data_IF_002859890725
#
_entry.id   IF_002859890725
#
_cell.length_a   1.000
_cell.length_b   1.000
_cell.length_c   1.000
_cell.angle_alpha   90.00
_cell.angle_beta   90.00
_cell.angle_gamma   90.00
#
_symmetry.space_group_name_H-M   'P 1'
#
loop_
_entity.id
_entity.type
_entity.pdbx_description
1 polymer ?
#
# COMPACT_ATOMS: atom_id res chain seq x y z
N UNK A 1 16.77 -8.86 -9.35
CA UNK A 1 17.81 -9.36 -8.69
C UNK A 1 17.55 -11.18 -8.59
N UNK A 2 18.31 -11.97 -8.28
CA UNK A 2 18.03 -13.60 -8.53
C UNK A 2 18.56 -13.49 -6.99
N UNK A 3 17.87 -14.31 -6.07
CA UNK A 3 17.89 -14.92 -4.68
C UNK A 3 18.28 -16.21 -5.37
N UNK A 4 19.59 -16.96 -4.39
CA UNK A 4 20.27 -18.51 -4.67
C UNK A 4 19.98 -18.82 -3.48
N UNK A 5 19.30 -20.35 -3.47
CA UNK A 5 18.88 -21.10 -2.07
C UNK A 5 19.56 -22.87 -2.05
N UNK A 6 20.32 -22.84 -1.39
CA UNK A 6 21.28 -23.96 -1.19
C UNK A 6 20.02 -25.24 -0.33
N UNK A 7 20.18 -26.40 -0.98
CA UNK A 7 19.42 -27.40 -0.34
C UNK A 7 20.19 -28.19 0.23
N UNK A 8 19.99 -28.36 2.02
CA UNK A 8 21.00 -28.75 2.93
C UNK A 8 21.09 -29.83 2.40
N UNK A 9 19.61 -31.20 1.88
CA UNK A 9 19.73 -31.98 1.21
C UNK A 9 20.78 -32.60 0.26
N UNK A 10 20.71 -31.97 -0.50
CA UNK A 10 21.04 -32.43 -1.69
C UNK A 10 22.25 -31.56 -2.22
N UNK A 11 22.40 -30.32 -1.79
CA UNK A 11 23.45 -29.22 -2.16
C UNK A 11 22.93 -28.59 -3.23
N UNK A 12 21.94 -28.56 -3.97
CA UNK A 12 21.53 -28.28 -5.65
C UNK A 12 21.29 -26.52 -5.15
N UNK A 13 21.72 -25.71 -5.98
CA UNK A 13 21.40 -24.07 -5.68
C UNK A 13 20.15 -23.94 -6.91
N UNK A 14 18.93 -23.53 -6.22
CA UNK A 14 17.94 -23.06 -6.41
C UNK A 14 18.01 -21.54 -6.62
N UNK A 15 17.30 -20.50 -7.86
CA UNK A 15 17.47 -19.87 -8.21
C UNK A 15 15.72 -19.05 -8.21
N UNK A 16 16.04 -18.21 -6.83
CA UNK A 16 14.46 -17.30 -7.05
C UNK A 16 14.72 -15.73 -7.44
N UNK A 17 14.02 -15.62 -8.89
CA UNK A 17 14.12 -14.08 -10.04
C UNK A 17 12.95 -13.67 -8.95
N UNK A 18 13.44 -12.15 -8.89
CA UNK A 18 12.47 -11.09 -8.35
C UNK A 18 11.98 -10.30 -9.36
N UNK A 19 11.02 -10.82 -10.01
CA UNK A 19 10.43 -10.22 -11.16
C UNK A 19 9.84 -8.92 -10.74
N UNK A 20 10.40 -7.60 -11.39
CA UNK A 20 8.97 -6.19 -11.30
C UNK A 20 8.30 -6.07 -12.72
N UNK A 21 8.76 -7.00 -13.59
CA UNK A 21 7.31 -6.93 -14.96
C UNK A 21 6.01 -7.63 -14.01
N UNK A 22 4.91 -7.23 -14.04
CA UNK A 22 3.61 -8.01 -13.60
C UNK A 22 3.49 -8.82 -14.83
N UNK A 23 3.66 -8.72 -16.34
CA UNK A 23 2.99 -9.28 -17.22
C UNK A 23 4.01 -10.90 -16.90
N UNK A 24 5.04 -11.33 -16.19
CA UNK A 24 6.07 -11.67 -16.26
C UNK A 24 5.27 -12.61 -15.29
N UNK A 25 4.88 -12.15 -13.62
CA UNK A 25 4.08 -12.16 -12.71
C UNK A 25 2.99 -13.30 -12.46
N UNK A 26 1.91 -12.77 -13.51
CA UNK A 26 1.05 -13.64 -14.11
C UNK A 26 1.48 -15.57 -14.44
N UNK A 27 2.52 -15.31 -15.07
CA UNK A 27 3.07 -16.71 -15.43
C UNK A 27 3.67 -17.05 -14.20
N UNK A 28 4.77 -16.43 -13.71
CA UNK A 28 5.84 -17.37 -12.53
C UNK A 28 4.55 -17.61 -11.35
N UNK A 29 3.25 -16.52 -10.95
CA UNK A 29 2.79 -16.68 -9.92
C UNK A 29 3.26 -17.42 -8.47
N UNK A 30 4.25 -16.59 -8.11
CA UNK A 30 5.33 -16.92 -6.88
C UNK A 30 5.82 -15.90 -6.63
N UNK A 31 6.20 -15.30 -5.56
CA UNK A 31 6.35 -13.95 -4.96
C UNK A 31 6.18 -13.76 -3.50
N UNK A 32 6.69 -12.12 -2.86
CA UNK A 32 6.57 -11.82 -1.59
C UNK A 32 5.37 -10.57 -2.01
N UNK A 33 5.21 -9.91 -1.01
CA UNK A 33 4.19 -8.47 -0.59
C UNK A 33 4.54 -7.78 -1.87
N UNK A 34 5.43 -7.70 -2.90
CA UNK A 34 5.94 -6.56 -3.75
C UNK A 34 6.26 -6.96 -4.71
N UNK A 35 5.52 -8.83 -5.45
CA UNK A 35 5.13 -9.36 -6.46
C UNK A 35 3.88 -9.49 -5.97
N UNK A 36 2.88 -10.20 -5.27
CA UNK A 36 1.89 -9.93 -4.87
C UNK A 36 0.84 -8.68 -5.38
N UNK A 37 1.49 -7.52 -4.44
CA UNK A 37 1.04 -6.22 -4.55
C UNK A 37 1.11 -5.37 -6.45
N UNK A 38 2.10 -5.74 -6.99
CA UNK A 38 2.16 -5.82 -8.34
C UNK A 38 0.93 -5.76 -8.88
N UNK A 39 1.49 -7.19 -9.15
CA UNK A 39 0.33 -8.39 -9.51
C UNK A 39 -0.86 -8.02 -9.52
N UNK A 40 -1.90 -7.94 -8.41
CA UNK A 40 -2.72 -7.56 -7.95
C UNK A 40 -3.19 -6.12 -8.69
N UNK A 41 -2.68 -4.90 -8.53
CA UNK A 41 -2.51 -3.86 -9.13
C UNK A 41 -2.81 -3.99 -10.48
N UNK A 42 -1.98 -4.91 -11.33
CA UNK A 42 -2.86 -4.93 -12.61
C UNK A 42 -3.52 -6.00 -12.89
N UNK A 43 -4.35 -6.78 -12.45
CA UNK A 43 -5.29 -7.24 -12.29
C UNK A 43 -6.75 -6.43 -11.82
N UNK A 44 -6.43 -5.42 -11.30
CA UNK A 44 -7.51 -4.76 -10.70
C UNK A 44 -7.66 -3.45 -11.54
N UNK A 45 -6.57 -2.78 -12.11
CA UNK A 45 -6.69 -2.29 -13.57
C UNK A 45 -6.89 -2.41 -14.48
N UNK A 46 -6.82 -3.86 -14.96
CA UNK A 46 -7.28 -4.45 -16.03
C UNK A 46 -9.03 -4.32 -16.03
N UNK A 47 -9.63 -4.57 -14.89
CA UNK A 47 -10.93 -4.94 -14.72
C UNK A 47 -11.82 -3.30 -14.66
N UNK A 48 -10.63 -2.00 -14.96
CA UNK A 48 -11.30 -1.03 -15.03
C UNK A 48 -11.47 0.14 -14.14
N UNK A 49 -10.93 -0.62 -12.70
CA UNK A 49 -11.11 -0.39 -11.53
C UNK A 49 -10.18 0.75 -10.98
N UNK A 50 -9.83 1.85 -10.46
CA UNK A 50 -8.92 2.92 -10.13
C UNK A 50 -8.60 2.66 -8.59
N UNK A 51 -6.97 2.03 -9.05
CA UNK A 51 -6.53 1.43 -7.88
C UNK A 51 -5.13 2.49 -6.99
N UNK A 52 -4.77 2.22 -6.43
CA UNK A 52 -3.17 3.10 -6.01
C UNK A 52 -2.27 1.75 -5.62
N UNK A 53 -0.71 2.31 -5.64
CA UNK A 53 -0.05 1.11 -4.76
C UNK A 53 0.39 1.72 -3.79
N UNK A 54 0.66 0.80 -2.63
CA UNK A 54 0.78 1.82 -1.69
C UNK A 54 2.11 1.24 -0.76
N UNK A 55 3.27 2.18 -1.00
CA UNK A 55 4.42 1.66 -0.45
C UNK A 55 4.70 2.56 1.24
N UNK A 56 4.73 1.54 1.57
CA UNK A 56 5.07 1.85 3.66
C UNK A 56 6.69 1.72 3.31
N UNK A 57 7.66 2.94 4.31
CA UNK A 57 9.20 3.01 4.23
C UNK A 57 9.47 1.60 4.89
N UNK A 58 8.74 1.02 6.13
CA UNK A 58 9.26 -0.33 6.64
C UNK A 58 9.36 -1.40 6.20
N UNK A 59 9.45 -1.45 4.62
CA UNK A 59 9.41 -2.58 3.81
C UNK A 59 7.74 -3.59 3.88
N UNK A 60 7.23 -3.09 3.48
CA UNK A 60 5.92 -3.61 2.92
C UNK A 60 5.13 -2.86 2.00
N UNK A 61 3.95 -3.30 1.12
CA UNK A 61 3.39 -2.96 -0.13
C UNK A 61 2.30 -3.31 0.10
N UNK A 62 1.07 -2.68 -0.76
CA UNK A 62 -0.46 -3.36 -0.84
C UNK A 62 -1.21 -2.63 -1.55
N UNK A 63 -2.67 -2.38 -1.89
CA UNK A 63 -2.94 -1.52 -2.68
C UNK A 63 -4.25 -0.82 -2.22
N UNK A 64 -5.18 0.13 -2.76
CA UNK A 64 -6.20 0.43 -2.32
C UNK A 64 -6.81 0.73 -3.91
N UNK A 65 -8.23 0.45 -3.82
CA UNK A 65 -8.93 0.65 -4.85
C UNK A 65 -10.13 1.68 -4.26
N UNK A 66 -10.42 2.55 -5.50
CA UNK A 66 -11.82 3.40 -5.18
C UNK A 66 -13.21 2.85 -5.07
N UNK A 67 -13.86 3.25 -3.90
CA UNK A 67 -15.45 2.50 -4.07
C UNK A 67 -16.45 3.66 -4.12
N UNK A 68 -16.66 3.27 -5.56
CA UNK A 68 -18.01 4.48 -5.90
C UNK A 68 -19.10 4.39 -5.00
N UNK A 69 -19.33 3.67 -4.39
CA UNK A 69 -20.67 2.93 -3.61
C UNK A 69 -20.28 4.17 -2.05
N UNK A 70 -18.94 3.71 -1.53
CA UNK A 70 -18.58 4.31 -0.57
C UNK A 70 -17.88 5.71 -0.24
N UNK A 71 -17.88 5.91 -1.76
CA UNK A 71 -16.66 7.14 -1.72
C UNK A 71 -15.89 7.68 -1.61
N UNK A 72 -15.07 6.25 -1.30
CA UNK A 72 -13.35 6.43 -0.49
C UNK A 72 -12.66 5.21 -1.28
N UNK A 73 -11.41 5.82 -0.90
CA UNK A 73 -10.42 4.69 -1.04
C UNK A 73 -10.36 3.45 0.25
N UNK A 74 -10.67 2.54 -0.52
CA UNK A 74 -10.26 0.82 0.38
C UNK A 74 -9.16 0.10 0.34
N UNK A 75 -8.81 0.15 1.83
CA UNK A 75 -7.29 -0.97 1.73
C UNK A 75 -7.83 -2.42 0.84
N UNK A 76 -6.51 -2.73 0.54
CA UNK A 76 -6.67 -4.08 -0.09
C UNK A 76 -5.26 -4.65 0.23
N UNK A 77 -5.19 -5.72 0.80
CA UNK A 77 -3.50 -6.53 0.75
C UNK A 77 -4.14 -7.95 0.14
N UNK A 78 -3.52 -8.10 -1.12
CA UNK A 78 -3.32 -9.41 -1.17
C UNK A 78 -2.42 -10.45 -0.62
N UNK A 79 -1.76 -10.45 -0.15
CA UNK A 79 -1.00 -11.22 0.71
C UNK A 79 -1.51 -12.16 1.88
N UNK A 80 -2.23 -11.02 2.62
CA UNK A 80 -3.12 -10.88 3.50
C UNK A 80 -4.84 -11.63 3.74
N UNK A 81 -4.99 -11.94 2.14
CA UNK A 81 -6.33 -11.95 1.79
C UNK A 81 -7.33 -10.50 2.77
N UNK A 82 -6.70 -9.37 3.10
CA UNK A 82 -7.44 -8.28 3.74
C UNK A 82 -8.39 -7.18 2.99
N UNK A 83 -9.63 -6.83 3.48
CA UNK A 83 -10.38 -6.27 2.79
C UNK A 83 -11.05 -4.64 4.28
N UNK A 84 -10.53 -3.69 3.81
CA UNK A 84 -11.04 -2.28 4.71
C UNK A 84 -10.23 -2.67 5.74
N UNK A 85 -8.98 -2.60 5.84
CA UNK A 85 -8.51 -3.15 7.28
C UNK A 85 -7.01 -2.43 7.56
N UNK A 86 -7.27 -0.53 7.27
CA UNK A 86 -5.92 -0.22 8.12
C UNK A 86 -4.93 -0.48 8.65
N UNK A 87 -5.91 -0.97 9.93
CA UNK A 87 -5.11 -0.78 11.38
C UNK A 87 -4.33 -2.55 11.02
N UNK A 88 -4.66 -3.04 10.47
CA UNK A 88 -3.94 -4.80 10.47
C UNK A 88 -2.37 -4.79 10.15
N UNK A 89 -1.47 -3.37 9.95
CA UNK A 89 0.05 -3.50 10.04
C UNK A 89 0.28 -2.97 11.61
N UNK A 90 0.04 -1.75 11.47
CA UNK A 90 0.28 -1.28 13.14
C UNK A 90 -0.16 -1.57 13.82
N UNK A 91 -1.50 -2.43 14.61
CA UNK A 91 -2.30 -2.96 15.62
C UNK A 91 -2.20 -4.07 15.25
N UNK A 92 -2.67 -5.06 13.84
CA UNK A 92 -2.60 -5.94 13.92
C UNK A 92 -1.35 -7.38 14.33
N UNK A 93 -0.28 -6.94 13.31
CA UNK A 93 0.88 -7.38 13.31
C UNK A 93 1.83 -6.31 14.49
N UNK A 94 1.18 -5.53 15.15
CA UNK A 94 2.40 -4.83 15.70
C UNK A 94 3.17 -3.93 15.64
N UNK A 95 3.47 -3.72 13.90
CA UNK A 95 4.50 -3.54 13.10
C UNK A 95 4.58 -2.08 13.40
N UNK A 96 5.84 -1.48 13.48
CA UNK A 96 6.75 -0.13 13.68
C UNK A 96 6.92 0.57 12.28
N UNK A 97 5.78 1.73 12.37
CA UNK A 97 5.85 2.26 10.71
C UNK A 97 5.74 4.11 11.02
N UNK A 98 6.04 4.89 10.00
CA UNK A 98 6.41 6.40 10.12
C UNK A 98 5.56 6.35 8.46
N UNK A 99 6.14 6.29 7.51
CA UNK A 99 5.78 6.70 6.43
C UNK A 99 4.72 5.95 5.31
N UNK A 100 3.90 6.01 4.83
CA UNK A 100 2.78 5.36 4.18
C UNK A 100 2.33 6.65 2.48
N UNK A 101 2.86 6.16 1.53
CA UNK A 101 2.47 7.26 0.26
C UNK A 101 1.91 6.08 -0.96
N UNK A 102 -0.03 6.43 -1.13
CA UNK A 102 -0.81 5.98 -1.76
C UNK A 102 0.26 6.36 -3.54
N UNK A 103 0.20 5.82 -4.29
CA UNK A 103 0.55 6.41 -5.43
C UNK A 103 -0.40 6.43 -6.46
N UNK A 104 -0.98 6.93 -7.45
CA UNK A 104 -2.08 6.62 -8.70
C UNK A 104 -1.22 6.58 -9.74
N UNK A 105 -2.02 7.09 -10.96
CA UNK A 105 -1.84 7.05 -11.95
C UNK A 105 -1.46 8.68 -12.57
N UNK A 106 -1.99 9.51 -11.33
CA UNK A 106 -1.89 10.84 -11.56
C UNK A 106 -1.90 11.76 -10.20
N UNK A 107 -1.66 11.21 -9.14
CA UNK A 107 -1.44 11.75 -7.79
C UNK A 107 -0.43 11.24 -6.83
N UNK A 108 0.21 11.46 -5.66
CA UNK A 108 0.78 10.40 -4.82
C UNK A 108 0.45 11.48 -3.64
N UNK A 109 -0.26 10.39 -2.73
CA UNK A 109 -0.62 11.35 -1.46
C UNK A 109 -0.04 10.51 -0.35
N UNK A 110 1.01 11.20 0.89
CA UNK A 110 0.56 10.82 2.15
C UNK A 110 -0.51 9.92 2.88
N UNK A 111 -0.61 9.34 3.23
CA UNK A 111 -1.63 8.13 3.45
C UNK A 111 -1.48 7.77 4.81
N UNK A 112 -0.38 8.23 5.43
CA UNK A 112 0.29 7.65 6.71
C UNK A 112 -0.87 7.74 8.22
N UNK A 113 -1.86 8.73 8.05
CA UNK A 113 -2.83 9.00 9.18
C UNK A 113 -3.79 8.07 8.88
N UNK A 114 -3.79 6.66 8.17
CA UNK A 114 -4.68 6.13 7.90
C UNK A 114 -4.17 4.66 8.06
N UNK A 115 -2.95 4.25 8.46
CA UNK A 115 -2.31 3.10 8.58
C UNK A 115 -1.87 3.20 9.88
N UNK A 116 -0.91 4.56 10.16
CA UNK A 116 0.01 4.50 11.28
C UNK A 116 -1.34 5.24 12.78
N UNK A 117 -1.47 4.41 13.52
CA UNK A 117 -1.86 5.08 14.36
C UNK A 117 -1.36 6.27 15.12
N UNK A 118 -1.44 7.18 15.46
CA UNK A 118 -1.19 8.35 16.46
C UNK A 118 -1.38 8.14 17.85
N UNK A 119 -1.63 7.43 17.98
CA UNK A 119 -1.48 6.83 19.76
C UNK A 119 -0.89 5.84 20.23
N UNK A 120 -0.75 5.41 19.03
CA UNK A 120 0.08 3.58 18.97
C UNK A 120 1.86 3.42 18.95
N UNK A 121 2.13 3.12 20.66
CA UNK A 121 3.30 3.07 21.17
C UNK A 121 4.59 2.80 19.23
N UNK A 122 3.74 1.79 18.38
CA UNK A 122 4.51 1.46 17.36
C UNK A 122 4.59 2.68 15.95
N UNK A 123 4.14 3.97 16.40
CA UNK A 123 4.54 5.14 15.58
C UNK A 123 5.99 5.12 15.57
N UNK A 124 6.40 4.91 14.39
CA UNK A 124 7.80 5.53 13.98
C UNK A 124 8.10 6.81 14.13
N UNK A 125 9.72 8.13 14.84
CA UNK A 125 9.55 9.07 14.19
C UNK A 125 9.44 9.52 12.77
N UNK A 126 8.47 10.49 12.20
CA UNK A 126 9.00 11.18 11.04
C UNK A 126 10.28 12.33 10.72
N UNK A 127 11.13 11.45 10.60
CA UNK A 127 12.78 12.60 10.55
C UNK A 127 13.62 12.54 9.44
N UNK A 128 12.89 12.41 8.75
CA UNK A 128 13.63 11.21 7.20
C UNK A 128 13.41 13.09 6.33
N UNK A 129 12.40 13.62 6.28
CA UNK A 129 12.02 14.82 5.99
C UNK A 129 11.16 15.73 6.66
N UNK A 130 11.35 17.06 6.72
CA UNK A 130 10.34 18.16 7.57
C UNK A 130 8.70 18.10 7.22
N UNK A 131 8.00 18.05 7.70
CA UNK A 131 6.44 18.08 6.91
C UNK A 131 6.21 19.06 6.17
N UNK A 132 6.66 20.30 6.21
CA UNK A 132 6.72 21.15 5.39
C UNK A 132 7.05 21.36 4.08
N UNK A 133 8.72 20.43 4.13
CA UNK A 133 8.99 20.18 2.88
C UNK A 133 8.56 18.94 2.39
N UNK A 134 8.40 17.86 2.88
CA UNK A 134 7.22 16.82 2.26
C UNK A 134 6.17 17.65 1.42
N UNK A 135 5.14 18.06 2.34
CA UNK A 135 3.85 18.75 1.75
C UNK A 135 4.09 19.97 0.49
N UNK A 136 5.06 20.15 0.66
CA UNK A 136 5.74 21.05 -0.80
C UNK A 136 6.18 20.33 -1.63
N UNK A 137 6.97 18.68 -1.37
CA UNK A 137 7.25 18.12 -2.81
C UNK A 137 6.20 17.66 -3.11
N UNK A 138 5.08 17.02 -2.83
CA UNK A 138 3.87 16.31 -2.84
C UNK A 138 3.04 17.72 -3.61
N UNK A 139 3.08 18.57 -3.42
CA UNK A 139 2.22 19.69 -3.81
C UNK A 139 2.68 19.83 -5.07
N UNK A 140 3.88 20.61 -5.77
CA UNK A 140 5.24 19.98 -7.33
C UNK A 140 4.76 19.22 -7.68
N UNK A 141 5.19 18.06 -7.25
CA UNK A 141 4.71 16.87 -7.84
C UNK A 141 3.39 16.18 -8.42
N UNK A 142 2.18 16.82 -7.24
CA UNK A 142 1.24 16.24 -7.97
C UNK A 142 0.90 17.68 -8.88
N UNK A 143 1.03 19.01 -8.84
CA UNK A 143 0.93 19.91 -10.15
C UNK A 143 1.70 19.43 -11.27
N UNK A 144 2.45 19.21 -11.22
CA UNK A 144 3.43 18.60 -12.39
C UNK A 144 1.80 17.11 -13.36
N UNK A 145 1.76 16.51 -12.16
CA UNK A 145 1.15 15.16 -12.80
C UNK A 145 -0.57 15.79 -13.49
N UNK A 146 -0.81 16.61 -12.12
CA UNK A 146 -2.44 17.11 -13.21
C UNK A 146 -2.29 18.10 -14.34
N UNK A 147 -1.21 18.24 -14.83
CA UNK A 147 -0.52 19.54 -15.95
C UNK A 147 -0.45 18.12 -17.21
N UNK A 148 0.10 17.45 -16.87
CA UNK A 148 0.18 16.12 -18.41
C UNK A 148 -1.26 15.54 -18.45
N UNK A 149 -2.29 15.37 -17.37
CA UNK A 149 -3.79 15.25 -17.79
C UNK A 149 -4.18 16.33 -19.30
N UNK A 150 -4.65 15.43 -20.36
CA UNK A 150 -5.10 15.87 -21.51
C UNK A 150 -6.47 15.91 -21.50
N UNK A 151 -7.31 14.50 -20.91
CA UNK A 151 -8.34 14.48 -21.27
C UNK A 151 -9.12 15.32 -20.10
N UNK A 152 -10.47 16.52 -20.46
CA UNK A 152 -10.52 17.50 -19.52
C UNK A 152 -11.60 16.45 -18.41
N UNK A 153 -12.22 15.05 -18.85
CA UNK A 153 -13.03 14.64 -18.10
C UNK A 153 -12.32 13.71 -16.71
N UNK A 154 -11.13 12.91 -17.45
CA UNK A 154 -9.91 12.76 -16.65
C UNK A 154 -9.60 13.63 -15.42
N UNK A 155 -8.96 15.07 -15.77
CA UNK A 155 -8.64 15.74 -15.33
C UNK A 155 -9.30 16.33 -13.69
N UNK A 156 -11.01 16.30 -14.31
CA UNK A 156 -11.75 16.44 -12.96
C UNK A 156 -12.52 16.02 -12.22
N UNK A 157 -11.86 14.75 -12.61
CA UNK A 157 -12.91 13.74 -12.17
C UNK A 157 -11.22 13.41 -10.82
N UNK A 158 -9.98 13.53 -11.70
CA UNK A 158 -8.81 13.26 -10.91
C UNK A 158 -8.60 14.25 -9.66
N UNK A 159 -8.97 15.76 -10.01
CA UNK A 159 -8.68 16.54 -8.87
C UNK A 159 -9.85 16.52 -7.70
N UNK A 160 -10.99 16.11 -8.21
CA UNK A 160 -12.30 15.75 -7.24
C UNK A 160 -12.14 14.95 -6.61
N UNK A 161 -11.67 13.90 -7.00
CA UNK A 161 -11.01 12.59 -6.24
C UNK A 161 -9.63 13.13 -5.07
N UNK A 162 -9.25 13.43 -5.36
CA UNK A 162 -7.66 14.22 -4.67
C UNK A 162 -8.13 15.15 -3.68
N UNK A 163 -9.21 16.33 -3.84
CA UNK A 163 -9.82 17.40 -2.43
C UNK A 163 -10.47 16.30 -1.93
N UNK A 164 -11.87 15.15 -2.65
CA UNK A 164 -11.97 14.41 -1.68
C UNK A 164 -11.37 13.81 -0.63
N UNK A 165 -10.14 12.95 -0.78
CA UNK A 165 -8.85 12.29 0.12
C UNK A 165 -8.47 13.54 0.52
N UNK A 166 -8.66 14.26 0.25
CA UNK A 166 -7.81 15.59 1.38
C UNK A 166 -8.90 15.78 2.58
N UNK A 167 -10.18 16.09 2.01
CA UNK A 167 -11.07 16.80 2.65
C UNK A 167 -11.65 15.39 4.00
N UNK A 168 -11.28 14.02 3.16
CA UNK A 168 -11.74 13.22 4.27
C UNK A 168 -10.95 12.84 5.39
N UNK A 169 -9.23 13.05 5.19
CA UNK A 169 -8.84 12.91 5.84
C UNK A 169 -8.14 14.32 6.82
N UNK A 170 -8.64 15.45 6.58
CA UNK A 170 -9.03 16.30 7.45
C UNK A 170 -10.43 16.66 7.85
N UNK A 171 -11.29 15.50 7.94
CA UNK A 171 -12.40 15.21 8.55
C UNK A 171 -13.55 16.11 8.22
N UNK A 172 -13.29 16.85 6.90
CA UNK A 172 -14.16 17.85 6.58
C UNK A 172 -15.65 17.23 6.07
N UNK A 173 -15.47 16.10 5.58
CA UNK A 173 -16.45 15.03 4.73
C UNK A 173 -16.72 13.93 5.94
N UNK A 174 -17.68 13.80 6.38
CA UNK A 174 -18.25 12.44 7.35
C UNK A 174 -18.27 11.16 6.31
N UNK A 175 -17.26 10.25 6.06
CA UNK A 175 -16.96 9.01 5.87
C UNK A 175 -18.54 8.18 6.12
N UNK A 176 -18.99 7.80 5.01
CA UNK A 176 -20.01 6.62 5.04
C UNK A 176 -19.11 5.95 5.15
N UNK A 177 -19.58 5.68 6.93
CA UNK A 177 -19.28 3.92 7.20
C UNK A 177 -19.57 2.84 7.03
N UNK A 178 -18.22 1.85 6.67
CA UNK A 178 -19.14 0.93 6.18
C UNK A 178 -20.12 0.08 7.01
N UNK A 179 -21.48 -0.34 6.76
CA UNK A 179 -22.21 -1.15 8.05
C UNK A 179 -21.08 -2.68 7.83
N UNK A 180 -20.38 -2.98 7.08
CA UNK A 180 -19.06 -4.04 8.09
C UNK A 180 -18.96 -3.68 9.39
N UNK A 181 -19.23 -4.58 10.11
CA UNK A 181 -17.86 -4.39 11.33
C UNK A 181 -16.52 -4.36 10.98
N UNK A 182 -16.04 -3.23 11.49
CA UNK A 182 -14.34 -3.79 11.82
C UNK A 182 -14.11 -5.03 12.67
N UNK A 183 -13.71 -5.86 11.69
CA UNK A 183 -12.86 -7.40 12.10
C UNK A 183 -12.30 -6.71 13.55
N UNK A 184 -13.26 -7.18 14.60
CA UNK A 184 -13.02 -6.93 15.98
C UNK A 184 -11.98 -7.77 16.40
N UNK A 185 -11.46 -9.20 15.61
CA UNK A 185 -10.24 -9.86 15.77
C UNK A 185 -9.09 -9.41 14.62
N UNK A 186 -8.27 -8.77 15.02
CA UNK A 186 -7.21 -8.42 14.45
C UNK A 186 -6.56 -9.60 14.13
N UNK A 187 -6.02 -10.27 12.97
CA UNK A 187 -5.56 -11.52 12.78
C UNK A 187 -3.89 -11.23 12.64
N UNK A 188 -3.14 -12.09 13.34
CA UNK A 188 -1.53 -11.70 13.23
C UNK A 188 -1.46 -12.17 11.51
N UNK A 189 -0.45 -11.51 11.27
CA UNK A 189 0.62 -11.98 9.62
C UNK A 189 0.40 -13.79 9.61
N UNK A 190 -0.01 -13.85 7.96
CA UNK A 190 -0.59 -15.10 7.60
C UNK A 190 0.61 -15.58 6.51
N UNK A 191 1.24 -14.44 6.17
CA UNK A 191 2.30 -14.21 5.23
C UNK A 191 3.96 -14.56 5.58
N UNK A 192 4.81 -15.60 5.37
CA UNK A 192 5.79 -16.07 5.89
C UNK A 192 6.20 -16.18 7.27
N UNK A 193 7.23 -17.36 7.49
CA UNK A 193 7.18 -17.83 8.95
C UNK A 193 7.81 -16.89 9.54
N UNK A 194 7.64 -16.72 11.30
CA UNK A 194 8.38 -15.82 12.04
C UNK A 194 9.90 -16.07 11.63
N UNK A 195 9.95 -16.87 11.84
CA UNK A 195 11.87 -17.25 11.77
C UNK A 195 12.59 -16.57 10.60
N UNK A 196 11.54 -16.86 9.12
CA UNK A 196 11.78 -16.25 8.03
C UNK A 196 11.67 -14.68 7.85
N UNK A 197 10.74 -14.36 8.12
CA UNK A 197 10.32 -12.51 8.83
C UNK A 197 11.52 -11.86 9.35
N UNK A 198 11.63 -12.48 10.58
CA UNK A 198 12.72 -12.04 11.56
C UNK A 198 14.10 -12.13 10.81
N UNK A 199 14.82 -13.12 10.42
CA UNK A 199 15.82 -13.55 9.64
C UNK A 199 16.40 -12.50 8.34
N UNK A 200 15.65 -11.53 8.11
CA UNK A 200 15.21 -11.07 6.64
C UNK A 200 15.13 -9.23 7.49
N UNK A 201 15.21 -9.26 8.76
CA UNK A 201 14.49 -7.60 9.64
C UNK A 201 13.15 -7.68 8.39
N UNK A 202 12.06 -7.93 8.39
CA UNK A 202 10.90 -7.47 7.84
C UNK A 202 9.91 -8.45 8.71
N UNK A 203 10.46 -8.77 10.17
CA UNK A 203 8.97 -8.70 11.14
C UNK A 203 8.82 -7.23 11.31
N UNK A 204 9.08 -5.79 11.17
CA UNK A 204 8.56 -4.87 11.02
C UNK A 204 8.46 -4.27 12.97
N UNK A 205 9.83 -4.99 13.87
CA UNK A 205 9.90 -4.77 14.83
C UNK A 205 11.23 -3.97 14.83
#
# INVERSE_FOLDING_TARGET
MVERYKCNKCGTVNEFPRYGNAMTLLKFRKGRCGEWANCFTLILKSLGLKVRYLWNLEDHVWCEYYSKNLKRFIHLDPCENAFDNPLLYNHGWGKKMSYVFAISDHYIQDVSDRYVDSKSDKKLPRNRISELDLNKFLAIVNLTNFLRIKDTNDYLETVSEFLNDYNQRKGITKLAHSKTPLSTEMLPRQSGSADWTKSRGEDGK
#
